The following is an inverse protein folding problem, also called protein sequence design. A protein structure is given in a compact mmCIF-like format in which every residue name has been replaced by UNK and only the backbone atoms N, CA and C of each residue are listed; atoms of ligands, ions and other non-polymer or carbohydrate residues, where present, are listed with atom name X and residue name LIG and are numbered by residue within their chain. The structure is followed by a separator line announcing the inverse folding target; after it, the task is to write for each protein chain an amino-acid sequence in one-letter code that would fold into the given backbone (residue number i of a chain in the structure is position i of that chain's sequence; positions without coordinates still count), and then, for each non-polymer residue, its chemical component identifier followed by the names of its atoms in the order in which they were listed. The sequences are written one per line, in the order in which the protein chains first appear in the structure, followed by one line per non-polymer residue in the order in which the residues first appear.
data_IF_542800427275
#
_entry.id   IF_542800427275
#
_cell.length_a   1.000
_cell.length_b   1.000
_cell.length_c   1.000
_cell.angle_alpha   90.00
_cell.angle_beta   90.00
_cell.angle_gamma   90.00
#
_symmetry.space_group_name_H-M   'P 1'
#
loop_
_entity.id
_entity.type
_entity.pdbx_description
1 polymer ?
#
# COMPACT_ATOMS: atom_id res chain seq x y z
N UNK A 1 2.14 -12.82 13.05
CA UNK A 1 1.68 -12.29 14.60
C UNK A 1 2.97 -11.74 14.73
N UNK A 2 3.00 -10.38 14.77
CA UNK A 2 3.84 -9.14 15.64
C UNK A 2 2.41 -8.05 15.49
N UNK A 3 1.57 -7.71 16.37
CA UNK A 3 0.97 -6.54 16.93
C UNK A 3 1.64 -5.76 18.00
N UNK A 4 1.46 -4.72 18.09
CA UNK A 4 2.09 -3.69 19.05
C UNK A 4 3.19 -3.56 19.95
N UNK A 5 4.01 -2.22 19.40
CA UNK A 5 4.21 -0.94 20.35
C UNK A 5 4.24 0.28 20.04
N UNK A 6 2.99 0.83 19.84
CA UNK A 6 2.77 2.07 19.43
C UNK A 6 3.10 2.82 21.15
N UNK A 7 3.83 3.92 21.26
CA UNK A 7 3.93 4.27 22.70
C UNK A 7 2.49 5.80 23.09
N UNK A 8 1.84 5.55 24.08
CA UNK A 8 0.36 6.07 24.57
C UNK A 8 0.31 7.68 24.90
N UNK A 9 1.59 8.39 24.69
CA UNK A 9 1.64 10.05 25.23
C UNK A 9 1.70 10.73 24.14
N UNK A 10 1.05 10.59 23.08
CA UNK A 10 1.08 11.69 21.85
C UNK A 10 -0.22 12.97 21.86
N UNK A 11 -1.15 11.99 22.54
CA UNK A 11 -2.85 12.19 22.66
C UNK A 11 -3.08 13.63 23.44
N UNK A 12 -2.16 13.89 24.45
CA UNK A 12 -2.84 15.48 25.00
C UNK A 12 -2.44 16.89 24.18
N UNK A 13 -1.66 17.16 23.17
CA UNK A 13 -1.37 18.47 22.87
C UNK A 13 -2.18 18.71 21.23
N UNK A 14 -2.98 18.11 20.67
CA UNK A 14 -3.48 18.49 19.23
C UNK A 14 -5.39 18.97 19.83
N UNK A 15 -5.70 19.90 20.78
CA UNK A 15 -6.73 20.26 21.13
C UNK A 15 -6.52 21.95 21.37
N UNK A 16 -5.40 22.45 20.71
CA UNK A 16 -6.30 24.23 20.28
C UNK A 16 -5.12 24.61 19.36
N UNK A 17 -5.78 24.83 18.14
CA UNK A 17 -5.25 25.59 17.22
C UNK A 17 -6.22 25.57 15.98
N UNK A 18 -6.72 26.77 15.93
CA UNK A 18 -7.40 27.49 14.95
C UNK A 18 -6.19 27.85 13.77
N UNK A 19 -5.91 27.09 12.67
CA UNK A 19 -4.91 27.10 11.64
C UNK A 19 -5.55 27.78 10.81
N UNK A 20 -5.17 29.18 10.26
CA UNK A 20 -5.53 30.22 9.17
C UNK A 20 -4.74 29.01 8.46
N UNK A 21 -5.39 29.13 7.06
CA UNK A 21 -4.84 28.71 5.63
C UNK A 21 -3.72 29.75 5.33
N UNK A 22 -2.44 29.19 5.41
CA UNK A 22 -1.44 29.83 4.55
C UNK A 22 -0.11 28.55 4.19
N UNK A 23 -0.04 28.11 3.40
CA UNK A 23 1.17 27.26 2.44
C UNK A 23 2.33 26.60 3.84
N UNK A 24 1.26 25.59 3.63
CA UNK A 24 2.08 23.86 4.43
C UNK A 24 3.22 24.19 3.36
N UNK A 25 4.41 23.58 3.42
CA UNK A 25 5.30 23.33 2.60
C UNK A 25 5.66 21.90 3.02
N UNK A 26 4.96 20.84 2.02
CA UNK A 26 4.89 19.58 2.47
C UNK A 26 5.95 18.24 2.41
N UNK A 27 6.27 18.35 3.96
CA UNK A 27 7.46 17.56 3.65
C UNK A 27 7.39 15.97 3.24
N UNK A 28 7.79 15.11 2.53
CA UNK A 28 7.70 14.36 1.85
C UNK A 28 7.73 13.20 3.04
N UNK A 29 7.17 12.53 3.44
CA UNK A 29 8.19 11.71 4.64
C UNK A 29 8.54 10.35 3.91
N UNK A 30 9.83 10.17 2.84
CA UNK A 30 9.88 9.37 2.47
C UNK A 30 10.74 8.10 3.77
N UNK A 31 10.90 6.97 3.36
CA UNK A 31 11.62 5.77 4.70
C UNK A 31 12.85 6.49 4.41
N UNK A 32 13.27 7.17 5.86
CA UNK A 32 14.57 7.62 5.92
C UNK A 32 15.34 5.73 5.88
N UNK A 33 16.02 5.83 4.52
CA UNK A 33 17.14 4.79 4.27
C UNK A 33 18.35 5.77 5.17
N UNK A 34 18.93 5.67 6.49
CA UNK A 34 19.75 6.30 6.70
C UNK A 34 21.07 5.17 5.93
N UNK A 35 20.98 6.26 4.78
CA UNK A 35 22.78 5.78 3.82
C UNK A 35 23.59 6.10 5.00
N UNK A 36 23.74 5.79 5.94
CA UNK A 36 25.16 6.33 6.48
C UNK A 36 25.80 5.34 6.33
N UNK A 37 26.54 5.16 4.98
CA UNK A 37 27.62 4.48 4.73
C UNK A 37 28.72 5.53 3.41
N UNK A 38 29.64 5.44 4.10
CA UNK A 38 30.81 6.51 3.10
C UNK A 38 31.38 5.64 1.80
N UNK A 39 30.34 4.73 1.30
CA UNK A 39 30.44 3.41 0.14
C UNK A 39 29.73 3.97 -0.78
N UNK A 40 28.53 4.67 -1.02
CA UNK A 40 28.11 4.41 -1.94
C UNK A 40 28.17 5.96 -2.39
N UNK A 41 28.96 6.42 -3.87
CA UNK A 41 29.09 7.65 -4.17
C UNK A 41 27.95 7.87 -5.34
N UNK A 42 26.71 7.81 -5.06
CA UNK A 42 25.72 8.61 -5.66
C UNK A 42 25.61 9.90 -5.75
N UNK A 43 26.59 10.15 -6.28
CA UNK A 43 26.39 11.94 -7.17
C UNK A 43 24.79 11.99 -7.31
N UNK A 44 23.67 12.14 -7.15
CA UNK A 44 22.57 12.48 -7.38
C UNK A 44 22.10 13.63 -8.29
N UNK A 45 23.12 13.88 -9.61
CA UNK A 45 23.27 15.64 -10.09
C UNK A 45 21.48 16.52 -10.23
N UNK A 46 20.65 15.69 -10.14
CA UNK A 46 19.61 16.16 -10.26
C UNK A 46 18.70 15.79 -9.09
N UNK A 47 18.89 15.87 -8.31
CA UNK A 47 17.59 16.20 -7.00
C UNK A 47 16.17 16.01 -7.18
N UNK A 48 15.84 14.14 -7.43
CA UNK A 48 14.27 14.36 -7.89
C UNK A 48 13.83 15.04 -7.09
N UNK A 49 13.10 16.56 -7.46
CA UNK A 49 12.02 16.94 -6.51
C UNK A 49 10.65 16.31 -6.41
N UNK A 50 10.19 15.78 -5.66
CA UNK A 50 9.19 14.83 -5.67
C UNK A 50 8.04 15.75 -5.70
N UNK A 51 7.26 15.47 -6.66
CA UNK A 51 6.25 16.66 -6.54
C UNK A 51 4.98 16.18 -6.13
N UNK A 52 5.03 15.96 -4.42
CA UNK A 52 4.16 15.73 -3.63
C UNK A 52 2.55 16.22 -3.69
N UNK A 53 1.83 16.04 -4.26
CA UNK A 53 0.77 16.27 -5.06
C UNK A 53 0.01 15.92 -3.61
N UNK A 54 -1.07 16.63 -3.18
CA UNK A 54 -1.88 16.89 -1.55
C UNK A 54 -2.81 15.66 -1.56
N UNK A 55 -2.37 15.21 0.03
CA UNK A 55 -2.83 13.99 0.78
C UNK A 55 -4.16 13.61 0.58
N UNK A 56 -4.69 13.66 -0.26
CA UNK A 56 -6.33 13.61 -0.67
C UNK A 56 -6.81 11.84 -0.68
N UNK A 57 -7.09 11.37 0.79
CA UNK A 57 -7.73 10.06 0.75
C UNK A 57 -8.94 10.18 1.61
N UNK A 58 -9.90 9.65 0.60
CA UNK A 58 -11.57 10.08 1.09
C UNK A 58 -11.91 9.19 1.89
N UNK A 59 -11.36 8.22 1.75
CA UNK A 59 -11.45 6.56 2.18
C UNK A 59 -10.88 5.59 3.00
N UNK A 60 -10.87 5.07 4.35
CA UNK A 60 -9.81 3.89 5.32
C UNK A 60 -10.69 2.66 4.64
N UNK A 61 -9.75 1.77 4.34
CA UNK A 61 -10.16 0.41 4.19
C UNK A 61 -9.58 0.18 5.28
N UNK A 62 -10.66 -0.88 6.13
CA UNK A 62 -11.08 -1.24 7.49
C UNK A 62 -11.53 -3.18 7.39
N UNK A 63 -11.08 -4.03 8.36
CA UNK A 63 -11.33 -5.53 7.89
C UNK A 63 -12.49 -5.81 6.72
N UNK A 64 -11.64 -5.75 5.33
CA UNK A 64 -12.33 -5.43 4.31
C UNK A 64 -13.00 -4.81 3.92
N UNK A 65 -13.90 -3.65 4.32
CA UNK A 65 -14.37 -2.44 4.00
C UNK A 65 -13.91 -1.22 3.70
N UNK A 66 -14.67 -0.77 2.76
CA UNK A 66 -14.40 0.56 2.36
C UNK A 66 -15.64 1.48 3.49
N UNK A 67 -15.15 2.54 4.07
CA UNK A 67 -16.07 3.67 4.50
C UNK A 67 -15.06 4.99 3.71
N UNK A 68 -15.77 5.77 3.78
CA UNK A 68 -15.43 7.40 3.76
C UNK A 68 -15.33 7.92 4.86
N UNK A 69 -14.39 9.02 4.94
CA UNK A 69 -13.85 9.42 6.16
C UNK A 69 -14.73 11.02 6.28
N UNK A 70 -14.89 11.53 5.44
CA UNK A 70 -15.33 13.02 4.82
C UNK A 70 -16.76 13.18 4.50
N UNK A 71 -18.03 13.99 5.22
CA UNK A 71 -19.11 13.87 5.30
C UNK A 71 -19.67 14.28 4.40
N UNK A 72 -18.83 15.52 3.42
CA UNK A 72 -19.23 16.53 2.77
C UNK A 72 -19.02 16.10 1.25
N UNK A 73 -18.82 14.91 1.13
CA UNK A 73 -17.86 13.85 -0.02
C UNK A 73 -18.34 13.12 -0.71
N UNK A 74 -19.72 13.04 -1.64
CA UNK A 74 -19.95 11.81 -2.60
C UNK A 74 -19.00 11.51 -3.29
N UNK A 75 -18.44 9.95 -2.94
CA UNK A 75 -17.36 9.45 -4.28
C UNK A 75 -18.59 8.07 -4.76
N UNK A 76 -17.51 8.10 -5.73
CA UNK A 76 -18.24 6.92 -6.33
C UNK A 76 -16.40 5.49 -6.31
N UNK A 77 -16.92 4.24 -6.14
CA UNK A 77 -15.97 3.01 -6.02
C UNK A 77 -16.00 2.44 -7.28
N UNK A 78 -15.36 2.54 -8.76
CA UNK A 78 -15.39 1.72 -9.43
C UNK A 78 -14.09 -0.28 -9.22
N UNK A 79 -14.82 -0.71 -9.09
CA UNK A 79 -13.88 -2.26 -9.10
C UNK A 79 -13.93 -2.52 -10.39
N UNK A 80 -12.59 -3.18 -10.69
CA UNK A 80 -12.24 -3.81 -11.75
C UNK A 80 -12.16 -5.39 -11.33
N UNK A 81 -13.39 -6.03 -11.95
CA UNK A 81 -13.35 -7.52 -11.46
C UNK A 81 -13.00 -8.23 -13.02
N UNK A 82 -11.72 -9.44 -12.80
CA UNK A 82 -11.58 -9.79 -14.42
C UNK A 82 -12.03 -12.02 -13.46
N UNK A 83 -12.41 -12.27 -14.58
CA UNK A 83 -12.25 -13.82 -14.37
C UNK A 83 -11.35 -14.36 -15.56
N UNK A 84 -9.88 -13.96 -15.59
CA UNK A 84 -8.79 -14.57 -16.13
C UNK A 84 -8.25 -13.21 -16.78
N UNK A 85 -7.52 -13.46 -17.99
CA UNK A 85 -6.36 -12.52 -18.52
C UNK A 85 -7.27 -11.67 -19.62
N UNK A 86 -8.63 -11.83 -19.84
CA UNK A 86 -8.64 -10.87 -21.18
C UNK A 86 -9.95 -9.63 -20.96
N UNK A 87 -10.48 -9.95 -19.68
CA UNK A 87 -11.60 -9.09 -19.51
C UNK A 87 -11.50 -8.81 -18.29
N UNK A 88 -12.41 -7.41 -17.95
CA UNK A 88 -12.71 -6.67 -16.78
C UNK A 88 -13.63 -6.07 -16.74
N UNK A 89 -14.75 -6.59 -15.98
CA UNK A 89 -16.39 -5.83 -15.98
C UNK A 89 -15.77 -4.94 -14.80
N UNK A 90 -16.35 -3.24 -14.88
CA UNK A 90 -16.49 -2.39 -14.19
C UNK A 90 -17.25 -2.18 -13.24
N UNK A 91 -17.27 -2.69 -11.81
CA UNK A 91 -18.65 -2.59 -11.18
C UNK A 91 -18.32 -0.91 -10.15
N UNK A 92 -19.27 0.27 -10.76
CA UNK A 92 -19.41 1.23 -9.89
C UNK A 92 -20.34 1.04 -8.65
N UNK A 93 -19.54 1.66 -7.59
CA UNK A 93 -20.97 1.79 -6.41
C UNK A 93 -20.63 2.88 -5.59
N UNK A 94 -21.70 3.62 -5.41
CA UNK A 94 -21.88 4.84 -4.56
C UNK A 94 -21.56 4.62 -2.97
N UNK A 95 -20.39 5.24 -2.67
CA UNK A 95 -20.20 5.42 -1.45
C UNK A 95 -20.67 6.74 -0.62
N UNK A 96 -21.37 6.46 0.01
CA UNK A 96 -21.67 7.83 0.88
C UNK A 96 -20.83 7.50 2.60
N UNK A 97 -21.41 8.60 3.22
CA UNK A 97 -20.49 8.52 4.92
C UNK A 97 -20.69 7.22 5.75
N UNK A 98 -22.03 7.38 5.76
CA UNK A 98 -22.18 6.61 6.86
C UNK A 98 -22.79 4.67 6.40
N UNK A 99 -22.10 4.62 4.99
CA UNK A 99 -22.15 3.01 4.48
C UNK A 99 -20.90 2.66 4.45
N UNK A 100 -20.74 1.57 4.71
CA UNK A 100 -19.34 0.29 4.34
C UNK A 100 -20.14 -0.59 3.57
N UNK A 101 -19.33 -0.58 2.25
CA UNK A 101 -19.10 -1.36 1.32
C UNK A 101 -18.19 -2.31 1.10
N UNK A 102 -18.27 -3.42 0.93
CA UNK A 102 -17.27 -4.59 1.03
C UNK A 102 -16.44 -4.59 -0.20
N UNK A 103 -15.38 -4.84 -0.28
CA UNK A 103 -14.09 -4.83 -1.08
C UNK A 103 -14.51 -6.08 -1.90
N UNK A 104 -14.51 -5.86 -3.18
CA UNK A 104 -15.22 -6.81 -4.11
C UNK A 104 -13.66 -6.97 -5.41
N UNK A 105 -12.71 -6.39 -5.53
CA UNK A 105 -11.44 -6.63 -5.82
C UNK A 105 -10.65 -6.46 -5.17
N UNK A 106 -9.21 -6.70 -5.22
CA UNK A 106 -7.68 -5.97 -5.01
C UNK A 106 -7.52 -4.66 -5.50
N UNK A 107 -7.84 -4.49 -6.84
CA UNK A 107 -7.74 -2.89 -7.56
C UNK A 107 -8.87 -2.46 -7.54
N UNK A 108 -9.20 -1.24 -7.16
CA UNK A 108 -10.35 0.08 -7.49
C UNK A 108 -9.96 1.20 -7.64
N UNK A 109 -10.61 1.90 -7.94
CA UNK A 109 -10.26 3.20 -8.46
C UNK A 109 -11.29 4.19 -7.30
N UNK A 110 -11.36 5.33 -7.17
CA UNK A 110 -12.26 6.02 -6.34
C UNK A 110 -12.82 7.38 -6.44
N UNK A 111 -14.00 8.03 -7.51
CA UNK A 111 -13.57 9.37 -7.92
C UNK A 111 -14.81 9.83 -7.07
N UNK A 112 -14.42 11.09 -6.41
CA UNK A 112 -15.01 11.87 -5.62
C UNK A 112 -15.41 13.39 -5.87
N UNK A 113 -16.22 13.90 -5.79
CA UNK A 113 -17.20 15.41 -5.70
C UNK A 113 -17.34 16.13 -3.92
N UNK A 114 -16.92 16.82 -3.88
CA UNK A 114 -17.60 17.54 -3.10
C UNK A 114 -18.70 18.63 -3.14
N UNK A 115 -20.04 18.21 -2.63
CA UNK A 115 -21.48 18.90 -3.00
C UNK A 115 -21.63 20.13 -2.42
N UNK A 116 -20.51 20.60 -1.62
CA UNK A 116 -20.82 21.81 -0.79
C UNK A 116 -19.97 23.14 -1.42
N UNK A 117 -18.75 22.08 -2.35
CA UNK A 117 -17.85 23.39 -3.06
C UNK A 117 -17.65 23.45 -4.91
N UNK A 118 -18.79 22.30 -4.95
CA UNK A 118 -18.93 21.99 -6.37
C UNK A 118 -17.52 21.06 -6.93
N UNK A 119 -16.75 20.78 -5.82
CA UNK A 119 -15.29 20.97 -6.57
C UNK A 119 -14.99 19.00 -6.81
N UNK A 120 -14.58 18.71 -8.09
CA UNK A 120 -14.46 17.14 -8.66
C UNK A 120 -12.73 17.15 -8.29
N UNK A 121 -12.31 15.91 -7.35
CA UNK A 121 -11.56 15.11 -6.97
C UNK A 121 -10.80 14.47 -8.53
N UNK A 122 -9.87 14.53 -8.83
CA UNK A 122 -8.98 13.32 -9.66
C UNK A 122 -9.91 11.73 -8.94
N UNK A 123 -9.53 11.09 -9.69
CA UNK A 123 -9.71 9.65 -10.00
C UNK A 123 -8.54 8.99 -9.08
N UNK A 124 -8.61 8.55 -7.86
CA UNK A 124 -7.61 7.85 -7.07
C UNK A 124 -7.52 6.25 -7.45
N UNK A 125 -6.48 5.44 -7.73
CA UNK A 125 -6.65 4.27 -7.29
C UNK A 125 -5.96 4.24 -6.15
N UNK A 126 -6.76 2.21 -5.92
CA UNK A 126 -6.29 1.59 -4.52
C UNK A 126 -5.93 0.37 -4.76
N UNK A 127 -5.28 -0.21 -3.77
CA UNK A 127 -4.79 -1.76 -4.10
C UNK A 127 -4.90 -2.43 -2.26
N UNK A 128 -5.84 -3.16 -2.47
CA UNK A 128 -6.12 -3.74 -1.00
C UNK A 128 -6.04 -5.59 -1.56
N UNK A 129 -6.28 -5.94 -0.37
CA UNK A 129 -6.48 -7.45 -0.31
C UNK A 129 -8.15 -7.92 -0.02
N UNK A 130 -9.07 -8.03 -1.53
CA UNK A 130 -10.64 -8.41 -0.99
C UNK A 130 -10.40 -10.02 -0.41
N UNK A 131 -11.39 -9.91 0.72
CA UNK A 131 -11.84 -10.93 1.33
C UNK A 131 -12.56 -12.61 0.31
N UNK A 132 -11.19 -13.21 -0.20
CA UNK A 132 -12.24 -14.80 -0.73
C UNK A 132 -12.64 -15.85 -0.04
N UNK A 133 -14.08 -15.84 -0.30
CA UNK A 133 -14.62 -16.80 1.22
C UNK A 133 -13.75 -18.29 0.54
N UNK A 134 -13.99 -18.67 -0.50
CA UNK A 134 -13.69 -20.01 -1.02
C UNK A 134 -12.16 -20.42 -1.36
N UNK A 135 -11.47 -19.13 -1.38
CA UNK A 135 -9.88 -19.21 -0.69
C UNK A 135 -9.71 -20.08 0.57
N UNK A 136 -10.41 -19.04 1.14
CA UNK A 136 -10.30 -19.33 2.88
C UNK A 136 -10.72 -20.83 3.70
N UNK A 137 -12.35 -21.12 2.64
CA UNK A 137 -13.05 -22.36 2.92
C UNK A 137 -11.54 -23.99 2.36
N UNK A 138 -11.10 -23.17 1.36
CA UNK A 138 -9.97 -24.02 0.66
C UNK A 138 -8.95 -24.37 1.86
N UNK A 139 -8.18 -22.76 2.44
CA UNK A 139 -7.50 -23.26 3.14
C UNK A 139 -7.52 -23.78 4.26
N UNK A 140 -8.98 -23.53 4.85
CA UNK A 140 -9.15 -24.19 6.25
C UNK A 140 -9.30 -25.81 6.36
N UNK A 141 -10.19 -26.49 4.98
CA UNK A 141 -10.27 -28.02 4.74
C UNK A 141 -9.02 -28.19 4.19
N UNK A 142 -7.88 -27.71 4.13
CA UNK A 142 -6.34 -28.10 3.55
C UNK A 142 -6.04 -28.90 5.05
N UNK A 143 -6.27 -29.91 5.05
CA UNK A 143 -5.42 -30.73 6.13
C UNK A 143 -3.71 -30.41 6.07
N UNK A 144 -3.24 -29.44 7.19
CA UNK A 144 -1.96 -28.91 7.32
C UNK A 144 -0.73 -30.19 7.57
N UNK A 145 -0.64 -30.46 6.01
CA UNK A 145 0.67 -31.76 5.70
C UNK A 145 1.88 -30.69 6.59
N UNK A 146 2.82 -31.33 6.97
CA UNK A 146 4.17 -31.51 7.13
C UNK A 146 4.93 -30.92 5.95
N UNK A 147 4.72 -31.13 4.80
CA UNK A 147 4.53 -30.51 3.73
C UNK A 147 4.10 -28.94 3.49
N UNK A 148 3.79 -28.13 4.50
CA UNK A 148 3.02 -26.46 4.34
C UNK A 148 3.99 -26.16 3.97
N UNK A 149 4.40 -25.37 3.02
CA UNK A 149 5.43 -24.16 2.84
C UNK A 149 5.15 -22.84 2.72
N UNK A 150 5.87 -22.42 3.88
CA UNK A 150 5.79 -21.13 4.18
C UNK A 150 6.43 -20.09 2.87
N UNK A 151 5.53 -19.39 2.05
CA UNK A 151 6.54 -18.34 1.05
C UNK A 151 6.54 -17.05 1.46
N UNK A 152 8.36 -17.09 1.35
CA UNK A 152 8.76 -15.53 1.95
C UNK A 152 9.06 -15.09 0.77
N UNK A 153 8.38 -13.99 -0.05
CA UNK A 153 9.27 -12.97 -1.02
C UNK A 153 9.59 -12.04 -0.71
N UNK A 154 11.22 -11.58 -0.85
CA UNK A 154 11.55 -10.86 -0.46
C UNK A 154 12.15 -10.06 -1.93
N UNK A 155 11.29 -8.57 -1.71
CA UNK A 155 12.02 -7.47 -3.18
C UNK A 155 13.15 -6.52 -2.62
N UNK A 156 14.19 -6.65 -3.03
CA UNK A 156 15.26 -5.63 -3.05
C UNK A 156 15.39 -4.59 -4.13
N UNK A 157 14.78 -3.41 -3.96
CA UNK A 157 15.15 -2.62 -4.82
C UNK A 157 16.16 -2.28 -4.96
N UNK A 158 16.43 -1.69 -6.25
CA UNK A 158 17.09 -0.75 -6.86
C UNK A 158 19.06 -1.56 -6.70
N UNK A 159 18.77 -2.99 -6.27
CA UNK A 159 20.13 -3.99 -6.51
C UNK A 159 19.96 -4.72 -7.56
N UNK A 160 20.78 -4.65 -8.43
CA UNK A 160 21.31 -5.36 -9.55
C UNK A 160 21.68 -6.97 -9.42
N UNK A 161 21.48 -7.91 -9.78
CA UNK A 161 22.32 -9.44 -9.51
C UNK A 161 23.85 -9.37 -9.56
N UNK A 162 24.07 -8.67 -10.32
CA UNK A 162 25.88 -8.01 -9.70
C UNK A 162 26.07 -8.24 -8.27
N UNK A 163 25.41 -6.90 -8.08
CA UNK A 163 25.95 -5.64 -6.85
C UNK A 163 25.09 -6.77 -5.45
N UNK A 164 24.38 -7.75 -5.80
CA UNK A 164 23.65 -8.48 -4.73
C UNK A 164 24.84 -9.58 -4.02
N UNK A 165 25.25 -10.01 -5.61
CA UNK A 165 26.61 -11.43 -4.97
C UNK A 165 27.38 -10.62 -4.95
N UNK A 166 27.99 -9.60 -5.39
CA UNK A 166 29.36 -8.81 -4.60
C UNK A 166 29.17 -8.31 -3.02
N UNK A 167 28.01 -7.87 -2.61
CA UNK A 167 27.91 -6.99 -1.28
C UNK A 167 27.50 -7.86 -0.88
N UNK A 168 26.73 -8.95 -0.78
CA UNK A 168 25.92 -10.07 0.39
C UNK A 168 26.30 -11.46 -0.44
N UNK A 169 27.87 -11.81 -0.61
CA UNK A 169 28.49 -12.92 -0.81
C UNK A 169 28.08 -13.93 0.11
N UNK A 170 27.80 -13.95 1.56
CA UNK A 170 27.48 -14.98 2.33
C UNK A 170 26.08 -15.17 2.27
N UNK A 171 25.20 -14.19 2.25
CA UNK A 171 23.69 -14.35 1.82
C UNK A 171 23.66 -15.23 0.28
N UNK A 172 24.07 -14.59 -0.65
CA UNK A 172 23.68 -15.21 -2.26
C UNK A 172 23.96 -16.72 -2.10
N UNK A 173 25.45 -17.04 -1.22
CA UNK A 173 25.93 -18.45 -1.03
C UNK A 173 25.26 -19.59 -0.47
N UNK A 174 24.36 -18.55 1.01
CA UNK A 174 23.44 -19.20 1.57
C UNK A 174 22.14 -19.43 0.68
N UNK A 175 21.74 -19.01 -0.15
CA UNK A 175 20.35 -19.12 -0.97
C UNK A 175 21.04 -19.65 -1.82
N UNK A 176 22.00 -20.33 -2.30
CA UNK A 176 22.01 -21.15 -3.51
C UNK A 176 22.70 -22.36 -3.13
N UNK A 177 23.44 -22.53 -2.08
CA UNK A 177 23.94 -24.05 -1.44
C UNK A 177 23.34 -24.21 -0.47
N UNK A 178 22.85 -23.77 0.66
CA UNK A 178 22.26 -24.41 1.67
C UNK A 178 20.80 -24.61 1.31
N UNK A 179 20.05 -23.81 1.04
CA UNK A 179 18.43 -23.44 0.66
C UNK A 179 18.48 -24.32 -0.77
N UNK A 180 19.03 -24.58 -1.52
CA UNK A 180 19.10 -24.74 -3.10
C UNK A 180 18.16 -23.79 -3.71
N UNK A 181 18.14 -22.95 -3.39
CA UNK A 181 17.81 -21.72 -4.69
C UNK A 181 18.25 -21.41 -5.69
N UNK A 182 17.79 -21.33 -6.49
CA UNK A 182 17.26 -21.35 -8.15
C UNK A 182 17.94 -19.95 -8.82
N UNK A 183 18.27 -19.86 -9.40
CA UNK A 183 19.08 -18.21 -9.86
C UNK A 183 18.25 -18.67 -11.17
N UNK A 184 17.30 -17.58 -11.35
CA UNK A 184 16.71 -16.74 -12.68
C UNK A 184 17.82 -16.47 -13.80
N UNK A 185 18.04 -16.77 -14.86
CA UNK A 185 18.77 -16.00 -15.80
C UNK A 185 18.27 -14.97 -16.61
#
# INVERSE_FOLDING_TARGET
FIYNQWNSNIISNLLSKSVTVENEIIQCHFPRLSLNSNTLDFTISNALQPICRSWFYPIVIDNYNIRLILPHLNCTVTFYIGEGDKEYEQVPIKLFYDLNILLLSDYFTVQCIDNTRQKFYPNLPYASIHYNQNVRKRLANLKKNEDDFNVLILGLDSVSRLQFERMLPKTFNYITNELNGIVLK
#
